data_IF_540697752951
#
_entry.id   IF_540697752951
#
_cell.length_a   1.000
_cell.length_b   1.000
_cell.length_c   1.000
_cell.angle_alpha   90.00
_cell.angle_beta   90.00
_cell.angle_gamma   90.00
#
_symmetry.space_group_name_H-M   'P 1'
#
loop_
_entity.id
_entity.type
_entity.pdbx_description
1 polymer ?
#
# COMPACT_ATOMS: atom_id res chain seq x y z
N UNK A 1 -13.24 27.49 17.68
CA UNK A 1 -14.12 27.52 16.53
C UNK A 1 -13.28 28.09 15.16
N UNK A 2 -12.09 27.32 14.30
CA UNK A 2 -11.21 27.87 13.61
C UNK A 2 -10.14 26.37 13.54
N UNK A 3 -10.37 25.21 13.51
CA UNK A 3 -9.22 24.28 12.90
C UNK A 3 -10.02 23.14 12.23
N UNK A 4 -10.73 23.10 11.52
CA UNK A 4 -11.35 22.36 10.10
C UNK A 4 -11.05 22.83 9.06
N UNK A 5 -9.97 22.92 8.38
CA UNK A 5 -9.50 22.84 7.22
C UNK A 5 -8.07 23.11 6.62
N UNK A 6 -7.40 21.73 6.92
CA UNK A 6 -6.48 21.32 6.37
C UNK A 6 -6.25 19.95 5.43
N UNK A 7 -6.77 18.84 5.68
CA UNK A 7 -6.94 17.46 5.49
C UNK A 7 -7.55 17.16 4.28
N UNK A 8 -8.18 18.60 3.24
CA UNK A 8 -8.63 17.96 2.20
C UNK A 8 -7.91 18.43 0.73
N UNK A 9 -6.50 18.83 0.55
CA UNK A 9 -5.61 19.34 -0.31
C UNK A 9 -5.06 18.52 -0.93
N UNK A 10 -4.80 17.27 -0.19
CA UNK A 10 -3.52 16.44 -1.12
C UNK A 10 -4.44 15.24 -2.29
N UNK A 11 -5.72 15.08 -1.49
CA UNK A 11 -5.94 14.31 -2.95
C UNK A 11 -6.41 14.62 -4.24
N UNK A 12 -5.96 15.75 -4.62
CA UNK A 12 -6.25 16.41 -5.47
C UNK A 12 -5.43 16.67 -6.71
N UNK A 13 -4.14 15.60 -6.64
CA UNK A 13 -3.44 15.79 -7.47
C UNK A 13 -2.97 14.46 -8.39
N UNK A 14 -3.50 13.43 -8.41
CA UNK A 14 -4.04 12.39 -9.09
C UNK A 14 -4.56 12.05 -10.41
N UNK A 15 -5.55 12.89 -10.43
CA UNK A 15 -6.95 12.79 -11.00
C UNK A 15 -6.60 13.33 -12.87
N UNK A 16 -5.45 13.70 -12.90
CA UNK A 16 -5.45 14.63 -14.72
C UNK A 16 -4.43 13.50 -15.33
N UNK A 17 -4.24 12.36 -15.75
CA UNK A 17 -3.84 11.55 -17.14
C UNK A 17 -4.79 10.47 -17.34
N UNK A 18 -5.57 10.33 -17.85
CA UNK A 18 -5.31 9.12 -18.85
C UNK A 18 -7.20 9.22 -20.29
N UNK A 19 -7.35 10.69 -20.50
CA UNK A 19 -7.88 10.01 -22.03
C UNK A 19 -6.97 10.85 -22.85
N UNK A 20 -5.79 10.20 -23.35
CA UNK A 20 -5.21 10.40 -24.55
C UNK A 20 -5.38 9.81 -25.64
N UNK A 21 -6.04 10.06 -26.73
CA UNK A 21 -6.43 9.04 -27.75
C UNK A 21 -5.81 8.54 -28.55
N UNK A 22 -5.16 7.02 -28.60
CA UNK A 22 -3.79 6.53 -29.27
C UNK A 22 -4.10 6.64 -30.63
N UNK A 23 -2.94 6.92 -31.15
CA UNK A 23 -2.97 7.09 -32.54
C UNK A 23 -2.34 5.55 -33.12
N UNK A 24 -3.01 5.16 -33.97
CA UNK A 24 -3.13 3.96 -35.01
C UNK A 24 -1.70 4.17 -35.71
N UNK A 25 -0.72 2.64 -35.20
CA UNK A 25 0.25 2.45 -35.92
C UNK A 25 0.24 1.78 -37.06
N UNK A 26 0.64 1.61 -37.87
CA UNK A 26 1.09 1.08 -39.70
C UNK A 26 0.88 -0.43 -39.28
N UNK A 27 0.39 -1.24 -39.81
CA UNK A 27 0.33 -2.68 -40.08
C UNK A 27 1.28 -2.59 -41.13
N UNK A 28 2.70 -3.26 -40.31
CA UNK A 28 3.85 -4.43 -41.46
C UNK A 28 4.34 -5.35 -40.43
N UNK A 29 4.42 -6.60 -40.92
CA UNK A 29 5.31 -7.69 -40.67
C UNK A 29 5.23 -8.51 -39.60
N UNK A 30 4.51 -9.37 -39.33
CA UNK A 30 4.82 -10.61 -38.42
C UNK A 30 6.20 -11.27 -38.57
N UNK A 31 7.18 -10.80 -38.11
CA UNK A 31 8.59 -12.09 -37.95
C UNK A 31 8.18 -13.50 -36.55
N UNK A 32 8.31 -14.41 -36.98
CA UNK A 32 8.33 -15.37 -35.75
C UNK A 32 9.35 -15.27 -35.06
N UNK A 33 9.49 -14.77 -33.53
CA UNK A 33 10.70 -14.96 -32.91
C UNK A 33 10.33 -16.18 -32.20
N UNK A 34 11.27 -16.95 -32.37
CA UNK A 34 11.35 -17.93 -31.43
C UNK A 34 11.82 -17.84 -30.26
N UNK A 35 10.89 -18.97 -28.81
CA UNK A 35 11.29 -18.94 -28.15
C UNK A 35 12.52 -18.40 -27.14
N UNK A 36 12.70 -17.34 -26.65
CA UNK A 36 13.32 -16.42 -25.92
C UNK A 36 12.10 -16.86 -24.46
N UNK A 37 13.22 -18.02 -23.70
CA UNK A 37 12.42 -18.14 -22.10
C UNK A 37 11.96 -17.01 -21.36
N UNK A 38 11.36 -16.15 -21.81
CA UNK A 38 10.83 -14.92 -20.74
C UNK A 38 9.58 -15.59 -20.11
N UNK A 39 9.92 -15.93 -18.99
CA UNK A 39 8.81 -16.07 -17.98
C UNK A 39 7.37 -15.54 -18.74
N UNK A 40 6.24 -16.66 -18.38
CA UNK A 40 5.24 -16.14 -18.97
C UNK A 40 4.56 -15.70 -17.92
N UNK A 41 4.60 -14.64 -17.48
CA UNK A 41 3.66 -13.72 -16.48
C UNK A 41 2.22 -14.51 -16.53
N UNK A 42 1.90 -15.56 -15.47
CA UNK A 42 0.63 -15.92 -14.91
C UNK A 42 -0.49 -14.66 -14.94
N UNK A 43 -1.16 -14.32 -15.74
CA UNK A 43 -2.66 -13.28 -15.56
C UNK A 43 -3.15 -13.37 -14.51
N UNK A 44 -2.49 -13.66 -13.35
CA UNK A 44 -2.90 -14.51 -12.10
C UNK A 44 -2.73 -13.34 -10.74
N UNK A 45 -2.06 -12.46 -11.20
CA UNK A 45 -0.95 -11.98 -9.82
C UNK A 45 -1.57 -10.05 -9.84
N UNK A 46 -2.70 -9.68 -10.00
CA UNK A 46 -2.76 -8.30 -10.06
C UNK A 46 -2.13 -7.26 -9.20
N UNK A 47 -1.87 -7.96 -8.27
CA UNK A 47 -1.39 -7.27 -7.31
C UNK A 47 0.77 -6.46 -7.68
N UNK A 48 0.79 -7.56 -8.08
CA UNK A 48 2.33 -7.31 -8.50
C UNK A 48 2.85 -6.74 -9.62
N UNK A 49 1.53 -6.38 -10.59
CA UNK A 49 1.54 -5.61 -11.77
C UNK A 49 1.68 -3.96 -11.34
N UNK A 50 1.30 -3.61 -9.97
CA UNK A 50 1.08 -2.10 -9.38
C UNK A 50 2.19 -2.18 -9.15
N UNK A 51 3.88 -2.80 -8.91
CA UNK A 51 4.87 -2.63 -8.16
C UNK A 51 6.14 -2.43 -9.22
N UNK A 52 6.86 -1.58 -8.86
CA UNK A 52 8.17 -2.19 -9.73
C UNK A 52 9.27 -3.13 -9.06
N UNK A 53 9.26 -3.95 -9.84
CA UNK A 53 9.50 -5.32 -9.32
C UNK A 53 10.55 -5.44 -9.78
N UNK A 54 11.78 -4.67 -10.41
CA UNK A 54 12.76 -4.33 -10.88
C UNK A 54 14.16 -4.79 -9.54
N UNK A 55 13.68 -5.10 -8.13
CA UNK A 55 14.24 -5.05 -7.22
C UNK A 55 14.17 -6.26 -6.34
N UNK A 56 12.82 -7.04 -6.67
CA UNK A 56 12.42 -8.28 -6.01
C UNK A 56 12.54 -9.71 -7.03
N UNK A 57 12.54 -10.76 -6.13
CA UNK A 57 12.78 -12.14 -6.97
C UNK A 57 11.45 -12.76 -6.46
N UNK A 58 11.30 -13.19 -7.62
CA UNK A 58 9.83 -14.22 -8.08
C UNK A 58 9.46 -14.85 -6.25
N UNK A 59 10.58 -15.13 -5.94
CA UNK A 59 10.50 -15.92 -4.27
C UNK A 59 10.12 -15.15 -3.27
N UNK A 60 10.62 -13.92 -3.38
CA UNK A 60 10.23 -12.46 -2.02
C UNK A 60 8.54 -12.13 -2.88
N UNK A 61 8.37 -12.25 -4.00
CA UNK A 61 6.78 -11.82 -4.48
C UNK A 61 5.63 -12.85 -4.10
N UNK A 62 6.08 -14.33 -4.26
CA UNK A 62 5.35 -15.66 -3.57
C UNK A 62 5.21 -15.46 -2.33
N UNK A 63 6.17 -15.43 -1.53
CA UNK A 63 6.00 -15.33 0.10
C UNK A 63 5.44 -14.13 0.58
N UNK A 64 5.06 -12.74 -0.47
CA UNK A 64 5.06 -11.79 0.10
C UNK A 64 2.84 -12.01 -0.36
N UNK A 65 2.65 -12.74 -1.30
CA UNK A 65 1.21 -13.06 -1.65
C UNK A 65 0.33 -14.00 -1.18
N UNK A 66 -0.74 -14.01 -1.06
CA UNK A 66 -1.52 -14.73 -0.42
C UNK A 66 -3.10 -14.87 -1.36
N UNK A 67 -3.17 -15.87 -2.27
CA UNK A 67 -4.26 -16.20 -3.24
C UNK A 67 -5.62 -16.32 -2.07
N UNK A 68 -6.56 -15.50 -2.49
CA UNK A 68 -7.74 -15.67 -1.01
C UNK A 68 -8.82 -16.05 -1.68
N UNK A 69 -9.40 -15.52 -2.81
CA UNK A 69 -10.25 -16.51 -3.85
C UNK A 69 -11.86 -15.97 -2.68
N UNK A 70 -11.87 -15.04 -2.10
CA UNK A 70 -13.02 -15.45 -1.33
C UNK A 70 -14.28 -14.45 -1.52
N UNK A 71 -15.41 -14.87 -1.36
CA UNK A 71 -16.75 -13.94 -1.97
C UNK A 71 -17.89 -13.92 -1.40
N UNK A 72 -18.17 -12.76 -1.44
CA UNK A 72 -19.32 -12.39 -1.00
C UNK A 72 -20.69 -11.27 -1.32
N UNK A 73 -21.87 -11.74 -1.04
CA UNK A 73 -23.06 -11.08 -1.58
C UNK A 73 -23.90 -10.61 -0.94
N UNK A 74 -24.19 -9.43 -1.10
CA UNK A 74 -25.38 -8.28 -0.27
C UNK A 74 -26.11 -7.35 -0.84
N UNK A 75 -27.56 -7.42 -1.15
CA UNK A 75 -28.04 -5.96 -1.74
C UNK A 75 -27.87 -6.04 -3.13
N UNK A 76 -27.82 -7.54 -4.06
CA UNK A 76 -27.06 -7.33 -5.43
C UNK A 76 -26.17 -6.97 -5.97
N UNK A 77 -25.14 -6.94 -4.74
CA UNK A 77 -23.69 -6.22 -4.85
C UNK A 77 -22.71 -8.00 -4.48
N UNK A 78 -22.00 -8.02 -5.70
CA UNK A 78 -21.27 -9.07 -5.85
C UNK A 78 -19.84 -8.76 -5.66
N UNK A 79 -19.08 -9.20 -4.37
CA UNK A 79 -17.72 -8.69 -4.70
C UNK A 79 -16.76 -10.39 -4.33
N UNK A 80 -15.43 -9.89 -5.05
CA UNK A 80 -14.55 -11.63 -4.61
C UNK A 80 -12.99 -10.81 -4.56
N UNK A 81 -12.43 -10.71 -3.29
CA UNK A 81 -11.18 -10.47 -2.90
C UNK A 81 -10.32 -11.53 -3.29
N UNK A 82 -9.67 -10.83 -4.16
CA UNK A 82 -8.68 -11.97 -4.77
C UNK A 82 -7.49 -12.33 -4.39
N UNK A 83 -6.81 -11.43 -3.75
CA UNK A 83 -5.40 -11.40 -3.33
C UNK A 83 -4.95 -10.72 -1.94
N UNK A 84 -4.44 -10.73 -0.96
CA UNK A 84 -3.85 -10.01 -0.56
C UNK A 84 -1.55 -9.93 -0.67
N UNK A 85 -1.42 -9.10 -0.61
CA UNK A 85 0.14 -8.74 -0.80
C UNK A 85 1.01 -8.03 0.43
N UNK A 86 1.71 -8.25 0.65
CA UNK A 86 2.53 -7.28 1.26
C UNK A 86 3.29 -7.75 2.61
N UNK A 87 3.55 -6.79 3.86
CA UNK A 87 4.42 -7.03 4.78
C UNK A 87 3.77 -6.78 5.92
N UNK A 88 3.99 -7.03 7.81
CA UNK A 88 3.57 -6.53 8.84
C UNK A 88 2.96 -4.96 9.05
N UNK A 89 3.85 -4.54 7.88
CA UNK A 89 3.44 -2.95 8.11
C UNK A 89 2.66 -2.68 6.99
N UNK A 90 2.17 -2.83 6.08
CA UNK A 90 1.65 -2.94 4.63
C UNK A 90 1.25 -3.85 4.06
N UNK A 91 -0.48 -3.54 3.65
CA UNK A 91 -0.64 -5.08 3.18
C UNK A 91 -1.98 -4.02 1.63
N UNK A 92 -1.75 -4.52 0.38
CA UNK A 92 -2.11 -4.72 -0.72
C UNK A 92 -3.19 -5.93 -0.79
N UNK A 93 -4.20 -5.35 -1.14
CA UNK A 93 -5.50 -6.10 -1.31
C UNK A 93 -5.94 -5.93 -2.47
N UNK A 94 -6.27 -6.92 -3.53
CA UNK A 94 -7.66 -7.03 -4.76
C UNK A 94 -8.42 -7.35 -4.80
N UNK A 95 -9.52 -6.36 -4.77
CA UNK A 95 -11.29 -6.41 -4.68
C UNK A 95 -11.78 -6.11 -5.42
N UNK A 96 -12.52 -7.33 -6.82
CA UNK A 96 -13.62 -7.25 -7.52
C UNK A 96 -14.60 -6.73 -6.99
N UNK A 97 -15.37 -5.97 -7.72
CA UNK A 97 -16.91 -5.59 -6.66
C UNK A 97 -17.68 -5.69 -8.13
N UNK A 98 -18.67 -6.08 -8.10
CA UNK A 98 -19.88 -6.07 -9.48
C UNK A 98 -21.43 -5.92 -8.59
N UNK A 99 -21.61 -4.47 -9.32
CA UNK A 99 -22.94 -3.95 -8.79
C UNK A 99 -23.65 -4.22 -9.64
N UNK A 100 -25.78 -4.05 -9.07
CA UNK A 100 -26.49 -4.12 -10.08
C UNK A 100 -26.97 -3.19 -11.14
N UNK A 101 -26.03 -2.18 -11.18
CA UNK A 101 -26.01 -1.31 -11.97
C UNK A 101 -24.91 -0.51 -12.43
N UNK A 102 -24.79 0.24 -13.66
CA UNK A 102 -23.64 0.95 -13.88
C UNK A 102 -23.30 2.09 -13.14
N UNK A 103 -21.93 2.00 -12.91
CA UNK A 103 -21.16 3.11 -12.12
C UNK A 103 -22.03 4.40 -12.12
N UNK A 104 -22.13 4.76 -12.82
CA UNK A 104 -22.51 6.12 -13.07
C UNK A 104 -24.10 6.10 -12.63
N UNK A 105 -24.66 5.26 -12.71
CA UNK A 105 -26.44 5.55 -12.38
C UNK A 105 -26.47 5.08 -11.07
N UNK A 106 -25.28 4.52 -10.26
CA UNK A 106 -25.32 4.45 -9.11
C UNK A 106 -24.59 5.56 -8.30
N UNK A 107 -24.18 6.39 -8.95
CA UNK A 107 -23.07 7.61 -8.39
C UNK A 107 -21.80 7.44 -7.44
N UNK A 108 -21.40 6.30 -7.89
CA UNK A 108 -20.28 5.75 -7.29
C UNK A 108 -18.95 7.17 -7.09
N UNK A 109 -18.70 7.63 -8.27
CA UNK A 109 -17.80 8.23 -7.84
C UNK A 109 -17.81 9.82 -7.26
N UNK A 110 -19.32 9.72 -6.30
CA UNK A 110 -19.50 10.92 -5.46
C UNK A 110 -19.78 9.75 -4.03
N UNK A 111 -20.24 8.74 -3.90
CA UNK A 111 -20.46 7.72 -3.00
C UNK A 111 -19.29 6.45 -3.38
N UNK A 112 -17.94 6.63 -2.83
CA UNK A 112 -17.07 5.80 -2.74
C UNK A 112 -17.78 5.20 -1.39
N UNK A 113 -16.97 3.29 -1.89
CA UNK A 113 -17.88 2.68 -0.47
C UNK A 113 -16.18 3.18 0.58
N UNK A 114 -16.83 2.52 1.60
CA UNK A 114 -15.71 2.91 3.03
C UNK A 114 -15.57 1.23 3.07
N UNK A 115 -14.22 1.27 3.47
CA UNK A 115 -13.52 -0.10 3.44
C UNK A 115 -12.87 0.50 5.03
N UNK A 116 -12.87 -0.81 5.99
CA UNK A 116 -12.00 -1.19 7.34
C UNK A 116 -11.34 -2.41 7.18
N UNK A 117 -10.42 -2.24 7.84
CA UNK A 117 -9.66 -4.03 8.01
C UNK A 117 -9.17 -4.09 9.53
N UNK A 118 -9.85 -5.06 10.70
CA UNK A 118 -9.50 -4.86 11.71
C UNK A 118 -9.94 -3.92 12.64
N UNK A 119 -10.63 -2.91 12.45
CA UNK A 119 -10.63 -1.12 12.86
C UNK A 119 -9.58 -0.63 12.47
N UNK A 120 -9.10 -0.71 11.52
CA UNK A 120 -7.83 0.18 10.41
C UNK A 120 -8.76 0.51 9.88
N UNK A 121 -8.91 2.03 9.07
CA UNK A 121 -9.79 2.32 8.24
C UNK A 121 -10.88 3.54 8.72
N UNK A 122 -10.90 3.13 10.09
CA UNK A 122 -11.99 4.10 11.08
C UNK A 122 -11.25 5.24 11.59
N UNK A 123 -11.28 6.66 11.57
CA UNK A 123 -10.68 7.79 11.89
C UNK A 123 -10.70 7.74 13.56
N UNK A 124 -9.58 7.48 14.51
CA UNK A 124 -8.55 7.28 15.12
C UNK A 124 -8.82 8.52 16.01
N UNK A 125 -9.16 8.72 17.36
CA UNK A 125 -8.97 9.77 18.13
C UNK A 125 -7.76 10.65 18.24
N UNK A 126 -6.97 9.69 18.17
CA UNK A 126 -5.28 9.88 18.62
C UNK A 126 -4.71 10.40 17.13
N UNK A 127 -5.46 10.71 15.97
CA UNK A 127 -4.88 10.87 13.97
C UNK A 127 -3.46 10.08 14.43
N UNK A 128 -3.56 8.69 14.58
CA UNK A 128 -2.68 7.88 14.05
C UNK A 128 -2.58 7.26 12.50
N UNK A 129 -1.45 7.07 12.37
CA UNK A 129 -1.52 6.56 10.55
C UNK A 129 -2.14 5.23 10.56
N UNK A 130 -2.53 4.63 11.13
CA UNK A 130 -3.54 3.37 10.53
C UNK A 130 -4.63 3.63 10.11
N UNK A 131 -4.89 3.56 8.48
CA UNK A 131 -5.56 3.78 7.52
C UNK A 131 -5.59 2.56 6.25
N UNK A 132 -6.62 3.03 5.92
CA UNK A 132 -7.11 2.21 4.27
C UNK A 132 -7.63 2.72 3.61
N UNK A 133 -6.43 3.01 2.01
CA UNK A 133 -6.72 3.72 0.85
C UNK A 133 -7.16 2.64 -0.15
N UNK A 134 -7.85 3.40 -1.10
CA UNK A 134 -8.48 2.77 -2.28
C UNK A 134 -7.78 3.38 -3.48
N UNK A 135 -7.20 2.85 -4.68
CA UNK A 135 -8.14 3.46 -5.78
C UNK A 135 -8.38 2.55 -6.64
N UNK A 136 -9.36 3.25 -7.85
CA UNK A 136 -9.74 2.37 -8.49
C UNK A 136 -9.85 3.08 -10.09
N UNK A 137 -9.84 2.53 -10.98
CA UNK A 137 -10.70 3.19 -12.07
C UNK A 137 -11.67 2.10 -13.10
N UNK A 138 -12.57 2.78 -13.77
CA UNK A 138 -13.67 2.73 -13.62
C UNK A 138 -14.32 3.14 -15.37
N UNK A 139 -14.72 2.15 -16.32
CA UNK A 139 -15.58 2.77 -17.74
C UNK A 139 -17.00 2.92 -16.60
N UNK A 140 -17.11 4.64 -16.99
CA UNK A 140 -18.53 4.65 -16.09
C UNK A 140 -19.99 3.91 -16.81
N UNK A 141 -20.06 3.43 -17.97
CA UNK A 141 -20.37 2.09 -18.38
C UNK A 141 -20.66 0.94 -17.73
N UNK A 142 -19.47 0.65 -16.80
CA UNK A 142 -19.48 -0.37 -16.24
C UNK A 142 -19.79 -1.50 -14.92
N UNK A 143 -20.37 -2.51 -14.71
CA UNK A 143 -21.11 -2.95 -13.94
C UNK A 143 -19.95 -3.50 -12.46
N UNK A 144 -19.16 -3.54 -12.68
CA UNK A 144 -17.40 -4.05 -12.42
C UNK A 144 -16.73 -3.24 -11.64
N UNK A 145 -15.98 -2.91 -10.72
CA UNK A 145 -15.10 -2.42 -10.71
C UNK A 145 -13.90 -3.39 -9.97
N UNK A 146 -12.70 -2.93 -10.09
CA UNK A 146 -11.00 -3.58 -9.10
C UNK A 146 -10.57 -2.65 -8.73
N UNK A 147 -11.01 -2.78 -6.98
CA UNK A 147 -10.34 -1.71 -6.40
C UNK A 147 -9.22 -2.54 -5.66
N UNK A 148 -8.04 -1.70 -5.99
CA UNK A 148 -6.62 -1.85 -5.45
C UNK A 148 -6.53 -1.33 -4.25
N UNK A 149 -6.77 -1.81 -2.60
CA UNK A 149 -7.12 -1.30 -1.26
C UNK A 149 -5.46 -1.55 -0.60
N UNK A 150 -4.67 -0.48 0.05
CA UNK A 150 -3.57 -0.35 0.85
C UNK A 150 -4.12 0.17 2.44
N UNK A 151 -3.60 -0.90 2.79
CA UNK A 151 -3.82 -0.76 4.10
C UNK A 151 -2.80 -1.09 5.03
N UNK A 152 -2.47 0.33 5.77
CA UNK A 152 -1.33 0.82 6.63
C UNK A 152 -1.34 0.54 8.14
N UNK A 153 -0.59 -0.18 9.03
CA UNK A 153 -0.48 -0.25 10.42
C UNK A 153 1.47 -0.25 11.04
N UNK A 154 1.28 0.82 11.02
CA UNK A 154 2.94 1.78 12.07
C UNK A 154 3.28 0.64 12.69
N UNK A 155 2.32 0.19 13.80
CA UNK A 155 2.66 -1.04 14.66
C UNK A 155 2.60 -2.34 14.19
N UNK A 156 2.95 -2.66 12.72
CA UNK A 156 3.22 -4.00 12.54
C UNK A 156 2.04 -5.32 12.22
N UNK A 157 0.91 -4.94 12.52
CA UNK A 157 -0.17 -5.47 12.95
C UNK A 157 -0.64 -6.80 11.37
N UNK A 158 0.04 -7.00 11.19
CA UNK A 158 -0.06 -7.99 9.87
C UNK A 158 0.86 -9.51 9.93
N UNK A 159 0.47 -9.98 11.09
CA UNK A 159 1.75 -11.57 10.97
C UNK A 159 1.07 -12.23 10.89
N UNK A 160 1.62 -13.40 10.08
CA UNK A 160 1.15 -14.76 10.40
C UNK A 160 0.61 -15.38 11.36
N UNK A 161 -0.56 -16.22 10.97
CA UNK A 161 -1.12 -16.41 11.99
C UNK A 161 -2.16 -15.55 12.81
N UNK A 162 -2.59 -14.44 12.16
CA UNK A 162 -3.55 -13.65 12.83
C UNK A 162 -4.68 -13.74 12.18
N UNK A 163 -5.70 -13.45 12.65
CA UNK A 163 -7.12 -13.55 11.76
C UNK A 163 -6.99 -12.19 11.47
N UNK A 164 -7.78 -11.61 10.18
CA UNK A 164 -8.37 -10.21 9.49
C UNK A 164 -9.69 -10.30 8.92
N UNK A 165 -9.94 -9.25 8.97
CA UNK A 165 -11.42 -9.12 8.09
C UNK A 165 -11.14 -8.04 7.83
N UNK A 166 -11.83 -7.31 6.29
CA UNK A 166 -12.08 -6.46 5.27
C UNK A 166 -13.32 -6.20 5.40
N UNK A 167 -14.01 -5.05 5.25
CA UNK A 167 -15.68 -5.07 5.33
C UNK A 167 -15.63 -3.78 4.86
N UNK A 168 -16.65 -4.27 3.54
CA UNK A 168 -16.95 -2.67 2.70
C UNK A 168 -18.25 -2.51 3.09
N UNK A 169 -18.50 -1.39 3.55
CA UNK A 169 -19.65 -0.76 3.61
C UNK A 169 -20.10 0.75 1.99
N UNK A 170 -21.05 0.35 1.73
CA UNK A 170 -21.42 0.95 0.87
C UNK A 170 -22.86 1.52 0.27
N UNK A 171 -23.19 2.48 0.22
CA UNK A 171 -23.96 3.43 0.64
C UNK A 171 -25.41 3.81 -0.30
N UNK A 172 -24.61 3.11 -2.03
CA UNK A 172 -25.70 3.79 -2.81
C UNK A 172 -26.86 2.53 -3.09
N UNK A 173 -26.40 1.85 -2.20
CA UNK A 173 -26.60 0.11 -2.88
C UNK A 173 -27.66 -0.51 -0.85
N UNK A 174 -26.89 0.04 -0.15
CA UNK A 174 -26.74 -0.41 1.25
C UNK A 174 -26.32 -1.38 1.61
N UNK A 175 -25.09 -1.91 0.77
CA UNK A 175 -24.27 -3.23 1.16
C UNK A 175 -23.76 -3.27 2.06
N UNK A 176 -23.71 -4.57 2.40
CA UNK A 176 -22.30 -4.74 3.44
C UNK A 176 -21.87 -6.21 3.50
N UNK A 177 -20.18 -5.87 3.12
CA UNK A 177 -19.71 -7.11 2.87
C UNK A 177 -18.89 -7.33 3.46
N UNK A 178 -18.19 -9.04 3.72
CA UNK A 178 -17.43 -8.89 4.88
C UNK A 178 -16.64 -10.21 4.12
N UNK A 179 -15.23 -10.02 4.59
CA UNK A 179 -14.31 -11.21 4.00
C UNK A 179 -13.11 -11.17 5.27
N UNK A 180 -13.62 -12.53 5.77
CA UNK A 180 -12.10 -12.70 6.81
C UNK A 180 -11.18 -14.01 6.61
N UNK A 181 -9.88 -14.03 7.06
CA UNK A 181 -9.28 -14.63 6.55
C UNK A 181 -7.64 -14.72 7.25
N UNK A 182 -6.76 -15.78 7.39
CA UNK A 182 -6.10 -15.97 8.15
C UNK A 182 -4.50 -15.62 7.32
N UNK A 183 -3.40 -14.26 8.25
CA UNK A 183 -2.43 -14.26 7.08
C UNK A 183 -1.76 -15.52 7.32
N UNK A 184 -1.29 -15.89 6.19
CA UNK A 184 -0.41 -16.84 5.81
C UNK A 184 0.76 -16.41 5.36
N UNK A 185 1.04 -15.02 4.34
CA UNK A 185 2.40 -14.77 3.61
C UNK A 185 3.48 -14.34 4.93
N UNK A 186 4.54 -14.53 4.24
CA UNK A 186 5.88 -14.58 5.48
C UNK A 186 6.64 -13.36 4.81
N UNK A 187 6.48 -12.14 4.91
CA UNK A 187 7.95 -11.25 4.45
C UNK A 187 8.56 -10.45 5.08
N UNK A 188 10.07 -11.03 5.07
CA UNK A 188 11.14 -10.52 6.10
C UNK A 188 10.88 -8.76 6.30
N UNK A 189 10.98 -9.15 8.05
CA UNK A 189 10.65 -7.32 8.66
C UNK A 189 11.99 -7.37 9.48
N UNK A 190 12.50 -6.60 9.61
CA UNK A 190 13.17 -5.90 10.54
C UNK A 190 12.94 -4.79 11.77
N UNK A 191 12.71 -5.09 12.71
CA UNK A 191 12.84 -3.77 13.71
C UNK A 191 13.99 -3.48 14.51
N UNK A 192 13.84 -1.51 14.07
CA UNK A 192 15.85 -0.95 14.29
C UNK A 192 15.23 -0.12 15.09
N UNK A 193 16.17 0.13 16.00
CA UNK A 193 16.34 1.01 17.41
C UNK A 193 16.91 2.34 16.74
N UNK A 194 16.37 3.51 16.53
CA UNK A 194 16.92 4.57 16.18
C UNK A 194 17.12 5.52 17.28
N UNK A 195 18.03 6.02 17.02
CA UNK A 195 19.16 6.57 17.66
C UNK A 195 19.78 8.16 16.94
N UNK A 196 19.71 9.34 17.59
CA UNK A 196 19.96 10.77 17.88
C UNK A 196 21.65 10.75 17.45
N UNK A 197 21.95 11.63 17.01
CA UNK A 197 23.35 12.04 17.10
C UNK A 197 24.38 12.00 18.05
N UNK A 198 23.71 11.87 19.15
CA UNK A 198 24.76 11.25 20.07
C UNK A 198 24.90 9.43 20.79
N UNK A 199 24.05 8.95 20.19
CA UNK A 199 23.91 8.14 20.01
C UNK A 199 22.74 7.74 20.81
N UNK A 200 21.91 8.00 21.78
CA UNK A 200 20.39 7.85 23.02
C UNK A 200 19.73 7.34 21.83
N UNK A 201 18.86 5.99 22.43
CA UNK A 201 17.56 5.34 21.38
C UNK A 201 16.52 6.33 22.08
N UNK A 202 16.04 7.11 20.76
CA UNK A 202 14.62 7.99 20.54
C UNK A 202 13.61 7.13 19.94
N UNK A 203 13.87 6.20 19.59
CA UNK A 203 12.44 5.27 19.28
C UNK A 203 13.12 4.04 18.00
N UNK A 204 11.83 3.62 16.99
CA UNK A 204 12.07 2.34 16.22
C UNK A 204 11.42 2.86 15.20
N UNK A 205 12.02 1.80 14.11
CA UNK A 205 11.25 1.87 12.81
C UNK A 205 11.22 0.04 12.42
N UNK A 206 10.23 -0.10 12.12
CA UNK A 206 9.84 -1.60 11.08
C UNK A 206 9.81 -1.18 9.66
N UNK A 207 11.24 -1.60 8.75
CA UNK A 207 11.57 -1.69 7.42
C UNK A 207 10.87 -3.40 7.12
N UNK A 208 10.02 -2.79 6.61
CA UNK A 208 9.67 -4.34 5.45
C UNK A 208 9.93 -3.97 3.94
N UNK A 209 10.20 -4.97 2.90
CA UNK A 209 10.13 -4.71 1.14
C UNK A 209 9.11 -3.83 0.67
N UNK A 210 8.13 -3.21 1.49
CA UNK A 210 7.24 -2.30 0.86
C UNK A 210 6.35 -0.93 1.76
N UNK A 211 7.69 -1.61 3.06
CA UNK A 211 7.20 -0.03 3.61
C UNK A 211 8.08 0.08 4.91
N UNK A 212 8.35 1.04 5.66
CA UNK A 212 9.55 1.32 6.65
C UNK A 212 8.36 2.73 7.52
N UNK A 213 7.41 1.90 8.71
CA UNK A 213 7.02 2.78 9.81
C UNK A 213 7.92 3.27 10.40
N UNK A 214 8.63 4.57 11.67
CA UNK A 214 8.86 5.09 12.25
C UNK A 214 8.05 5.68 13.33
N UNK A 215 8.36 5.00 14.45
CA UNK A 215 7.54 6.20 15.53
C UNK A 215 8.99 6.75 16.76
N UNK A 216 9.28 7.48 16.89
CA UNK A 216 10.46 8.44 17.67
C UNK A 216 9.73 10.16 18.34
N UNK A 217 10.67 9.66 19.38
CA UNK A 217 10.28 10.98 20.40
C UNK A 217 10.92 12.79 19.12
N UNK A 218 9.89 13.32 19.50
CA UNK A 218 10.15 14.86 18.48
C UNK A 218 11.75 15.37 18.42
N UNK A 219 12.19 15.44 17.75
CA UNK A 219 13.96 15.86 17.18
C UNK A 219 13.97 17.53 17.09
N UNK A 220 12.98 18.02 16.74
CA UNK A 220 12.62 19.50 16.33
C UNK A 220 12.91 19.71 15.37
N UNK A 221 13.08 18.87 14.46
CA UNK A 221 13.25 18.91 13.11
C UNK A 221 11.81 18.89 12.42
N UNK A 222 11.89 20.00 11.04
CA UNK A 222 10.97 20.08 10.17
C UNK A 222 10.05 18.74 8.85
N UNK A 223 9.09 18.65 9.64
CA UNK A 223 8.14 17.15 9.51
C UNK A 223 8.17 17.30 7.93
N UNK A 224 8.96 18.55 6.98
CA UNK A 224 8.56 17.64 5.48
C UNK A 224 10.29 17.60 4.92
N UNK A 225 11.12 17.89 6.09
CA UNK A 225 12.41 17.68 5.59
C UNK A 225 13.04 16.48 6.42
N UNK A 226 12.22 15.52 7.75
CA UNK A 226 12.14 14.19 7.86
C UNK A 226 11.14 13.34 7.12
N UNK A 227 10.01 13.80 6.37
CA UNK A 227 9.33 12.97 5.20
C UNK A 227 10.36 12.68 4.22
N UNK A 228 11.29 14.03 3.46
CA UNK A 228 12.14 13.79 2.29
C UNK A 228 13.29 13.40 2.76
N UNK A 229 13.69 12.74 3.87
CA UNK A 229 15.47 12.66 4.76
C UNK A 229 15.05 11.24 4.90
N UNK A 230 14.29 10.38 4.36
CA UNK A 230 14.74 8.87 4.18
C UNK A 230 16.04 8.20 3.44
N UNK A 231 17.06 7.62 4.38
CA UNK A 231 18.05 6.88 3.45
C UNK A 231 18.09 5.33 3.86
N UNK A 232 18.24 4.56 2.83
CA UNK A 232 18.93 3.47 3.02
C UNK A 232 20.15 3.27 2.32
N UNK A 233 21.17 2.68 3.28
CA UNK A 233 22.19 2.33 2.84
C UNK A 233 22.38 0.64 2.78
N UNK A 234 23.43 0.32 2.26
CA UNK A 234 23.86 -1.16 2.00
C UNK A 234 24.83 -1.24 3.42
N UNK A 235 25.35 -2.36 2.92
CA UNK A 235 26.74 -2.82 3.86
C UNK A 235 28.26 -2.35 3.27
N UNK A 236 28.19 -1.67 1.96
CA UNK A 236 29.06 -1.07 1.25
C UNK A 236 29.03 0.34 1.37
N UNK A 237 28.19 1.12 2.37
CA UNK A 237 27.47 2.50 2.05
C UNK A 237 26.96 3.03 1.07
N UNK A 238 26.54 2.45 0.50
CA UNK A 238 25.82 2.77 -1.11
C UNK A 238 24.36 2.98 -0.62
N UNK A 239 23.68 4.12 -1.53
CA UNK A 239 22.41 4.50 -1.06
C UNK A 239 21.28 3.73 -1.55
N UNK A 240 20.34 3.22 -1.21
CA UNK A 240 19.07 2.57 -1.91
C UNK A 240 18.20 3.50 -2.38
N UNK A 241 17.69 3.79 -3.30
CA UNK A 241 16.81 4.87 -3.60
C UNK A 241 15.70 3.93 -4.36
N UNK A 242 14.71 3.40 -2.87
CA UNK A 242 13.40 3.12 -3.46
C UNK A 242 12.41 4.39 -4.03
N UNK A 243 11.35 4.18 -4.80
CA UNK A 243 10.88 5.01 -5.14
C UNK A 243 9.51 5.26 -3.77
N UNK A 244 9.28 6.40 -3.39
CA UNK A 244 8.58 6.12 -2.37
C UNK A 244 7.36 7.35 -2.33
N UNK A 245 6.44 7.25 -1.13
CA UNK A 245 5.74 8.40 -1.04
C UNK A 245 6.09 8.34 0.96
N UNK A 246 5.72 9.63 1.53
CA UNK A 246 6.10 9.48 3.04
C UNK A 246 4.62 10.48 3.30
N UNK A 247 4.16 9.81 4.61
CA UNK A 247 2.85 10.47 5.23
C UNK A 247 3.49 10.27 6.82
N UNK A 248 2.80 11.38 7.37
CA UNK A 248 3.14 11.99 8.85
C UNK A 248 1.76 11.54 9.88
N UNK A 249 1.81 11.76 10.88
CA UNK A 249 0.87 11.74 12.24
C UNK A 249 1.91 12.37 13.01
N UNK A 250 1.44 13.51 13.64
CA UNK A 250 2.01 13.94 15.13
C UNK A 250 1.01 13.80 16.09
N UNK A 251 1.63 12.94 16.76
CA UNK A 251 1.02 12.76 18.40
C UNK A 251 1.41 13.52 19.60
N UNK A 252 1.62 12.58 20.58
CA UNK A 252 3.09 12.91 21.83
C UNK A 252 4.57 12.67 21.07
N UNK A 253 4.15 11.33 20.11
CA UNK A 253 4.90 11.04 19.56
C UNK A 253 5.20 11.31 18.01
N UNK A 254 6.47 11.29 17.25
CA UNK A 254 6.55 11.73 16.05
C UNK A 254 6.35 10.24 14.85
N UNK A 255 5.55 10.16 13.96
CA UNK A 255 5.19 8.96 13.67
C UNK A 255 5.11 9.27 11.66
N UNK A 256 6.24 8.34 11.45
CA UNK A 256 6.18 8.55 9.79
C UNK A 256 6.00 7.22 8.96
N UNK A 257 5.57 7.21 7.99
CA UNK A 257 5.11 6.00 7.27
C UNK A 257 5.93 6.38 5.66
N UNK A 258 7.08 5.32 4.88
CA UNK A 258 7.01 5.48 3.65
C UNK A 258 6.37 4.54 3.22
N UNK A 259 6.00 4.34 2.27
CA UNK A 259 5.81 3.49 0.85
C UNK A 259 6.68 2.98 -0.24
N UNK A 260 7.06 2.13 -0.29
CA UNK A 260 8.11 1.94 -1.10
C UNK A 260 7.47 1.32 -2.59
N UNK A 261 7.27 2.17 -3.35
CA UNK A 261 6.79 1.56 -5.03
C UNK A 261 7.47 0.72 -5.73
N UNK A 262 8.84 0.89 -5.53
CA UNK A 262 9.91 0.25 -6.19
C UNK A 262 10.24 -0.21 -4.52
N UNK A 263 10.03 -1.46 -4.19
CA UNK A 263 9.94 -2.35 -2.69
C UNK A 263 11.92 -2.92 -3.19
N UNK A 264 11.97 -2.70 -1.42
CA UNK A 264 13.17 -3.10 -1.42
C UNK A 264 13.87 -4.73 -0.59
N UNK A 265 15.07 -5.27 -0.54
CA UNK A 265 15.50 -6.14 -0.08
C UNK A 265 16.00 -6.00 1.02
N UNK A 266 15.52 -6.03 2.22
CA UNK A 266 15.52 -5.76 3.63
C UNK A 266 16.73 -6.58 4.10
N UNK A 267 17.28 -8.00 3.55
CA UNK A 267 18.49 -8.43 4.04
C UNK A 267 19.87 -7.38 3.51
N UNK A 268 19.60 -6.56 2.11
CA UNK A 268 20.72 -5.88 1.85
C UNK A 268 20.56 -4.12 2.34
N UNK A 269 19.24 -3.98 3.22
CA UNK A 269 19.46 -2.97 4.30
C UNK A 269 20.63 -3.37 5.37
N UNK A 270 21.89 -2.39 5.64
CA UNK A 270 22.57 -1.85 6.73
C UNK A 270 22.30 -1.22 7.57
N UNK A 271 22.12 0.05 6.97
CA UNK A 271 21.39 0.94 7.60
C UNK A 271 20.04 1.81 7.20
N UNK A 272 19.42 2.54 8.14
CA UNK A 272 18.40 3.41 7.97
C UNK A 272 18.84 4.84 8.48
N UNK A 273 18.04 6.09 8.25
CA UNK A 273 18.44 7.04 8.38
C UNK A 273 17.23 7.94 8.18
N UNK A 274 16.46 9.08 9.06
CA UNK A 274 15.41 9.51 8.89
C UNK A 274 15.75 11.20 9.75
N UNK A 275 16.20 12.18 8.71
CA UNK A 275 16.77 13.26 8.94
C UNK A 275 18.06 12.99 9.81
N UNK A 276 18.52 13.45 11.07
CA UNK A 276 19.08 13.40 11.79
C UNK A 276 19.11 11.88 12.90
N UNK A 277 18.30 11.31 12.68
CA UNK A 277 17.94 10.10 13.43
C UNK A 277 18.91 8.93 12.45
N UNK A 278 19.37 7.52 12.73
CA UNK A 278 20.60 6.55 12.50
C UNK A 278 19.66 5.00 13.11
N UNK A 279 19.65 4.02 11.94
CA UNK A 279 19.55 2.34 13.10
C UNK A 279 20.20 1.98 11.54
N UNK A 280 20.71 0.76 12.89
CA UNK A 280 21.21 -0.08 11.77
C UNK A 280 20.09 -1.41 11.91
N UNK A 281 20.71 -2.33 10.72
CA UNK A 281 19.68 -3.15 10.44
C UNK A 281 20.19 -4.43 10.64
N UNK A 282 20.12 -5.48 11.41
CA UNK A 282 21.03 -6.51 11.95
C UNK A 282 20.89 -7.77 11.17
#
# INVERSE_FOLDING_TARGET
MKRILFCLALLAAFTLSACGTQPTAPEDAAVPMEGDGTPQYEASNPLANHLDRSNLTDETVSNATQNLNLEAEDSGVSAKLQQAMGGPNLLYLSLEVTYPDTVEHLELMDHAPVFTLNGVGQATEDNSIAGIGSSWGCDPDSTTITYLLTAESPQALLTPGQEVTLRMEEAATGADLSFSWTITNQTPCQTISLQDAAGNAVGSAVLSPFALSASFEPTGEDILDLMGGLVLLDRNGNQLTPNESAENSSTDRQELFFIFYSPVMVDQVSQVKIGTLSGTVS
#
